data_IF_879492211291
#
_entry.id   IF_879492211291
#
_cell.length_a   1.000
_cell.length_b   1.000
_cell.length_c   1.000
_cell.angle_alpha   90.00
_cell.angle_beta   90.00
_cell.angle_gamma   90.00
#
_symmetry.space_group_name_H-M   'P 1'
#
loop_
_entity.id
_entity.type
_entity.pdbx_description
1 polymer ?
#
# COMPACT_ATOMS: atom_id res chain seq x y z
N UNK A 1 -21.72 -0.17 -13.02
CA UNK A 1 -20.58 -0.61 -13.66
C UNK A 1 -19.89 -0.80 -12.27
N UNK A 2 -18.41 -1.88 -12.51
CA UNK A 2 -17.79 -1.84 -11.70
C UNK A 2 -16.33 -1.94 -11.49
N UNK A 3 -16.24 -0.64 -11.14
CA UNK A 3 -15.26 0.04 -11.16
C UNK A 3 -13.72 -0.15 -11.42
N UNK A 4 -13.29 -1.20 -12.25
CA UNK A 4 -12.20 -1.90 -12.06
C UNK A 4 -10.68 -1.49 -12.86
N UNK A 5 -10.63 -0.14 -12.61
CA UNK A 5 -9.38 0.74 -12.51
C UNK A 5 -8.23 0.42 -11.82
N UNK A 6 -8.12 -0.44 -10.49
CA UNK A 6 -6.97 -0.92 -9.82
C UNK A 6 -5.95 -1.18 -10.22
N UNK A 7 -4.99 -1.06 -10.49
CA UNK A 7 -3.65 -1.35 -11.28
C UNK A 7 -2.43 -1.62 -10.19
N UNK A 8 -1.28 -2.52 -10.45
CA UNK A 8 0.08 -2.18 -10.00
C UNK A 8 0.24 -3.01 -8.34
N UNK A 9 1.58 -2.89 -7.97
CA UNK A 9 1.23 -3.64 -6.98
C UNK A 9 0.73 -3.24 -5.41
N UNK A 10 -0.04 -2.25 -5.28
CA UNK A 10 -0.96 -1.65 -4.50
C UNK A 10 -2.35 -1.32 -4.91
N UNK A 11 -2.65 -2.14 -6.01
CA UNK A 11 -3.93 -1.83 -6.34
C UNK A 11 -4.51 -0.43 -6.31
N UNK A 12 -3.66 0.40 -7.13
CA UNK A 12 -4.09 1.87 -6.75
C UNK A 12 -4.94 2.43 -8.10
N UNK A 13 -5.21 3.66 -7.72
CA UNK A 13 -6.74 3.60 -8.87
C UNK A 13 -6.34 5.07 -9.61
N UNK A 14 -6.14 5.16 -10.85
CA UNK A 14 -5.73 6.56 -11.65
C UNK A 14 -7.33 7.44 -11.35
N UNK A 15 -8.05 6.57 -11.53
CA UNK A 15 -9.82 7.72 -11.09
C UNK A 15 -9.96 8.33 -9.52
N UNK A 16 -9.01 7.37 -8.69
CA UNK A 16 -9.01 7.86 -7.12
C UNK A 16 -7.69 9.24 -6.94
N UNK A 17 -7.23 9.44 -7.91
CA UNK A 17 -6.19 10.54 -7.79
C UNK A 17 -4.58 9.57 -7.47
N UNK A 18 -4.65 8.49 -7.69
CA UNK A 18 -2.72 8.17 -7.24
C UNK A 18 -2.33 8.50 -8.40
N UNK A 19 -2.60 8.72 -9.47
CA UNK A 19 -1.28 8.33 -10.82
C UNK A 19 -1.73 8.29 -11.93
N UNK A 20 -1.27 8.07 -12.78
CA UNK A 20 -1.59 7.54 -14.29
C UNK A 20 -1.24 6.19 -14.23
N UNK A 21 -2.02 5.45 -15.20
CA UNK A 21 -2.03 4.06 -15.32
C UNK A 21 -0.62 3.92 -15.09
N UNK A 22 0.74 4.27 -15.76
CA UNK A 22 1.76 4.07 -16.22
C UNK A 22 2.63 4.00 -15.02
N UNK A 23 1.92 5.74 -14.21
CA UNK A 23 2.93 6.21 -12.92
C UNK A 23 2.47 4.59 -11.89
N UNK A 24 1.40 4.52 -11.62
CA UNK A 24 0.98 3.47 -10.91
C UNK A 24 1.15 1.81 -10.75
N UNK A 25 1.82 1.41 -12.62
CA UNK A 25 2.24 0.13 -11.98
C UNK A 25 3.51 -0.10 -12.46
N UNK A 26 4.11 1.48 -12.45
CA UNK A 26 5.92 1.92 -11.85
C UNK A 26 5.89 1.15 -10.36
N UNK A 27 6.81 0.13 -9.94
CA UNK A 27 6.71 0.18 -8.64
C UNK A 27 7.27 0.76 -7.59
N UNK A 28 8.27 1.31 -7.99
CA UNK A 28 8.79 3.13 -7.37
C UNK A 28 8.24 3.69 -7.13
N UNK A 29 7.21 4.41 -8.25
CA UNK A 29 6.43 5.43 -7.87
C UNK A 29 5.30 4.95 -7.11
N UNK A 30 4.74 4.11 -7.31
CA UNK A 30 3.39 3.26 -6.34
C UNK A 30 3.56 3.08 -4.94
N UNK A 31 5.22 2.81 -4.73
CA UNK A 31 5.88 2.59 -3.18
C UNK A 31 5.61 3.82 -2.64
N UNK A 32 6.05 4.95 -3.58
CA UNK A 32 6.37 6.65 -2.94
C UNK A 32 5.26 7.32 -2.84
N UNK A 33 4.19 6.80 -3.79
CA UNK A 33 2.73 7.55 -3.47
C UNK A 33 1.48 6.80 -2.35
N UNK A 34 2.40 5.28 -1.90
CA UNK A 34 1.78 5.24 -1.06
C UNK A 34 2.54 5.43 0.79
N UNK A 35 3.73 5.52 0.34
CA UNK A 35 4.70 5.45 1.75
C UNK A 35 4.20 7.31 2.03
N UNK A 36 3.91 8.23 0.75
CA UNK A 36 3.49 9.85 0.95
C UNK A 36 1.96 9.59 1.87
N UNK A 37 0.86 9.19 1.47
CA UNK A 37 -0.05 8.86 2.16
C UNK A 37 -0.18 8.49 3.60
N UNK A 38 0.63 7.24 3.82
CA UNK A 38 1.35 7.03 5.22
C UNK A 38 1.96 7.94 5.67
N UNK A 39 2.61 8.59 5.63
CA UNK A 39 3.22 9.85 6.31
C UNK A 39 2.22 10.72 6.93
N UNK A 40 0.94 11.32 6.08
CA UNK A 40 0.15 11.87 6.00
C UNK A 40 -0.78 11.37 7.61
N UNK A 41 -0.80 10.11 7.79
CA UNK A 41 -1.35 9.42 9.27
C UNK A 41 -1.02 9.79 10.57
N UNK A 42 -1.57 10.82 11.34
CA UNK A 42 -0.82 11.14 12.46
C UNK A 42 -0.99 9.50 13.23
N UNK A 43 0.50 9.35 13.99
CA UNK A 43 0.63 7.84 14.65
C UNK A 43 0.62 6.74 14.14
N UNK A 44 0.56 6.71 12.35
CA UNK A 44 0.82 6.02 11.65
C UNK A 44 2.13 4.50 12.27
N UNK A 45 2.82 5.24 13.05
CA UNK A 45 4.02 4.28 13.39
C UNK A 45 3.87 3.86 14.53
N UNK A 46 2.62 4.07 15.22
CA UNK A 46 2.07 3.07 16.72
C UNK A 46 1.45 2.10 16.14
N UNK A 47 0.53 2.20 14.83
CA UNK A 47 -0.71 1.55 14.97
C UNK A 47 -0.33 0.15 14.06
N UNK A 48 -1.15 -1.12 14.27
CA UNK A 48 -1.00 -2.07 13.63
C UNK A 48 -0.55 -2.12 12.14
N UNK A 49 0.24 -2.98 11.36
CA UNK A 49 0.41 -2.18 9.65
C UNK A 49 -0.53 -2.67 8.72
N UNK A 50 -1.78 -3.26 9.35
CA UNK A 50 -2.74 -3.42 8.33
C UNK A 50 -3.91 -2.86 8.55
N UNK A 51 -4.14 -1.55 9.93
CA UNK A 51 -4.78 -0.64 9.92
C UNK A 51 -3.77 0.76 9.78
N UNK A 52 -2.68 0.45 9.75
CA UNK A 52 -2.17 1.47 8.59
C UNK A 52 -2.26 1.88 7.43
N UNK A 53 -2.19 0.46 6.99
CA UNK A 53 -2.11 0.16 5.49
C UNK A 53 -3.71 0.34 5.14
N UNK A 54 -4.57 0.14 5.59
CA UNK A 54 -5.95 0.02 5.40
C UNK A 54 -6.42 1.61 5.52
N UNK A 55 -5.99 2.38 6.53
CA UNK A 55 -5.68 4.19 6.54
C UNK A 55 -5.40 4.37 5.37
N UNK A 56 -4.49 3.99 4.77
CA UNK A 56 -4.08 4.97 3.53
C UNK A 56 -4.78 4.37 2.55
N UNK A 57 -5.08 3.03 1.92
CA UNK A 57 -5.57 2.64 0.95
C UNK A 57 -6.86 2.93 0.69
N UNK A 58 -7.60 2.65 2.18
CA UNK A 58 -9.33 2.99 2.38
C UNK A 58 -10.30 1.58 1.41
N UNK A 59 -9.67 0.23 1.69
CA UNK A 59 -9.76 -0.77 0.71
C UNK A 59 -11.60 -1.21 1.47
N UNK A 60 -12.10 -2.09 0.74
CA UNK A 60 -13.24 -3.13 1.05
C UNK A 60 -12.80 -3.94 1.86
N UNK A 61 -11.54 -4.37 2.30
CA UNK A 61 -11.25 -5.59 3.20
C UNK A 61 -10.03 -5.18 3.72
N UNK A 62 -10.37 -4.15 4.88
CA UNK A 62 -8.91 -4.11 5.92
C UNK A 62 -8.38 -5.51 6.68
N UNK A 63 -8.48 -6.56 6.87
CA UNK A 63 -7.58 -7.60 7.24
C UNK A 63 -6.75 -8.68 6.25
N UNK A 64 -7.28 -8.01 4.53
CA UNK A 64 -7.28 -8.77 3.67
C UNK A 64 -5.10 -8.50 3.43
N UNK A 65 -4.46 -8.02 3.58
CA UNK A 65 -2.91 -7.56 4.13
C UNK A 65 -2.78 -8.35 5.37
N UNK A 66 -3.23 -9.26 6.22
CA UNK A 66 -2.86 -9.44 7.63
C UNK A 66 -2.44 -10.65 7.42
N UNK A 67 -2.93 -11.89 6.77
CA UNK A 67 -2.46 -12.74 6.46
C UNK A 67 -0.49 -12.76 5.77
N UNK A 68 -0.42 -11.74 4.60
CA UNK A 68 1.11 -11.36 4.46
C UNK A 68 2.32 -10.90 5.61
N UNK A 69 1.77 -9.91 6.11
CA UNK A 69 2.42 -9.38 7.15
C UNK A 69 3.68 -10.37 8.00
N UNK A 70 3.89 -11.17 8.60
CA UNK A 70 4.71 -11.80 8.86
C UNK A 70 5.83 -11.83 7.71
N UNK A 71 5.27 -12.73 6.84
CA UNK A 71 6.07 -13.36 5.41
C UNK A 71 6.93 -11.79 5.10
N UNK A 72 6.43 -10.67 5.18
CA UNK A 72 6.96 -9.22 4.63
C UNK A 72 8.03 -8.70 5.38
N UNK A 73 7.92 -8.84 6.97
CA UNK A 73 8.79 -8.96 7.82
C UNK A 73 9.57 -9.82 7.88
N UNK A 74 9.78 -11.10 7.40
CA UNK A 74 10.87 -11.70 7.34
C UNK A 74 11.93 -11.56 5.92
N UNK A 75 10.67 -11.58 4.72
CA UNK A 75 11.74 -10.83 3.85
C UNK A 75 12.70 -9.69 3.91
N UNK A 76 11.90 -8.77 4.98
CA UNK A 76 12.73 -7.32 5.14
C UNK A 76 13.70 -7.58 6.11
N UNK A 77 13.79 -8.63 7.37
CA UNK A 77 14.50 -8.69 8.27
C UNK A 77 15.82 -10.06 7.37
N UNK A 78 15.47 -10.70 6.19
CA UNK A 78 16.11 -11.40 5.31
C UNK A 78 17.43 -10.74 4.61
N UNK A 79 16.32 -9.37 4.02
CA UNK A 79 17.01 -8.73 2.69
C UNK A 79 18.31 -7.59 3.10
N UNK A 80 17.12 -6.68 3.99
CA UNK A 80 17.45 -5.05 4.33
C UNK A 80 18.64 -4.37 5.06
N UNK A 81 20.06 -5.45 5.41
CA UNK A 81 21.09 -5.76 5.76
C UNK A 81 22.28 -6.66 5.05
N UNK A 82 21.78 -6.94 3.38
CA UNK A 82 22.30 -7.79 2.82
C UNK A 82 23.24 -6.72 1.86
#
# INVERSE_FOLDING_TARGET
>A
ANDHDSLGLFQQRPSSGWGTPEQITNPEYATLAFEKGLKQIDGWQDMPLTQAAQTVQVSAYPDAYAQWEQQAADLVAQYWNS
#
